data_IF_315782862732
#
_entry.id   IF_315782862732
#
_cell.length_a   1.000
_cell.length_b   1.000
_cell.length_c   1.000
_cell.angle_alpha   90.00
_cell.angle_beta   90.00
_cell.angle_gamma   90.00
#
_symmetry.space_group_name_H-M   'P 1'
#
loop_
_entity.id
_entity.type
_entity.pdbx_description
1 polymer ?
#
# COMPACT_ATOMS: atom_id res chain seq x y z
N UNK A 1 -15.41 8.91 14.65
CA UNK A 1 -15.21 7.54 13.59
C UNK A 1 -16.25 7.21 14.05
N UNK A 2 -17.97 6.83 13.53
CA UNK A 2 -18.48 6.22 13.36
C UNK A 2 -18.80 5.30 12.88
N UNK A 3 -17.99 4.39 12.22
CA UNK A 3 -17.98 3.36 11.73
C UNK A 3 -17.42 1.97 12.70
N UNK A 4 -18.66 0.88 12.27
CA UNK A 4 -18.14 0.13 12.98
C UNK A 4 -18.20 -1.19 12.46
N UNK A 5 -17.01 -1.60 11.15
CA UNK A 5 -16.91 -2.43 10.41
C UNK A 5 -16.67 -3.89 10.89
N UNK A 6 -17.24 -4.88 10.36
CA UNK A 6 -17.53 -6.33 11.03
C UNK A 6 -15.62 -6.77 10.35
N UNK A 7 -15.37 -6.13 9.09
CA UNK A 7 -13.71 -6.65 8.91
C UNK A 7 -13.27 -5.32 8.47
N UNK A 8 -12.08 -4.47 9.43
CA UNK A 8 -11.01 -3.53 9.82
C UNK A 8 -9.97 -3.62 9.15
N UNK A 9 -9.51 -3.07 7.71
CA UNK A 9 -8.92 -3.17 7.16
C UNK A 9 -7.68 -1.58 7.08
N UNK A 10 -6.11 -2.06 7.51
CA UNK A 10 -5.58 -0.84 7.97
C UNK A 10 -4.27 -1.06 7.14
N UNK A 11 -4.45 -0.40 5.55
CA UNK A 11 -3.01 -0.90 5.29
C UNK A 11 -1.60 -0.02 5.56
N UNK A 12 -1.92 1.01 5.97
CA UNK A 12 -0.47 2.00 6.07
C UNK A 12 -1.17 3.26 7.37
N UNK A 13 0.16 3.74 7.79
CA UNK A 13 -0.20 5.18 8.26
C UNK A 13 0.90 6.40 8.35
N UNK A 14 0.56 7.21 7.65
CA UNK A 14 1.53 8.17 7.24
C UNK A 14 1.10 9.71 8.51
N UNK A 15 2.10 10.44 7.83
CA UNK A 15 1.62 12.11 8.57
C UNK A 15 0.97 12.53 7.13
N UNK A 16 -0.64 12.48 7.25
CA UNK A 16 -1.36 13.05 6.07
C UNK A 16 -2.84 13.70 7.05
N UNK A 17 -2.97 14.52 6.54
CA UNK A 17 -4.52 15.30 6.52
C UNK A 17 -3.89 15.58 8.66
N UNK A 18 -2.56 16.30 8.56
CA UNK A 18 -2.58 17.49 9.72
C UNK A 18 -3.51 18.04 10.15
N UNK A 19 -3.59 18.59 9.53
CA UNK A 19 -4.71 19.56 9.46
C UNK A 19 -6.13 19.84 10.47
N UNK A 20 -6.50 18.48 9.73
CA UNK A 20 -7.50 17.82 10.87
C UNK A 20 -6.99 17.30 11.76
N UNK A 21 -6.25 16.13 12.09
CA UNK A 21 -5.69 15.40 13.21
C UNK A 21 -4.88 16.15 13.89
N UNK A 22 -4.24 17.78 14.27
CA UNK A 22 -3.51 18.61 14.29
C UNK A 22 -2.17 17.83 15.29
N UNK A 23 -2.18 16.38 15.14
CA UNK A 23 -1.03 15.89 15.37
C UNK A 23 -0.92 14.21 15.01
N UNK A 24 0.34 13.73 15.00
CA UNK A 24 0.68 12.03 14.74
C UNK A 24 0.30 11.50 15.99
N UNK A 25 0.40 11.79 17.05
CA UNK A 25 -0.55 10.94 18.35
C UNK A 25 -2.06 10.85 18.08
N UNK A 26 -2.63 12.32 17.59
CA UNK A 26 -3.69 11.85 17.88
C UNK A 26 -4.38 11.31 16.66
N UNK A 27 -3.46 11.01 15.10
CA UNK A 27 -3.68 10.02 14.09
C UNK A 27 -3.66 8.75 14.36
N UNK A 28 -2.69 8.38 15.34
CA UNK A 28 -2.44 7.22 16.08
C UNK A 28 -3.73 6.57 17.13
N UNK A 29 -3.97 7.45 17.53
CA UNK A 29 -5.51 7.51 18.30
C UNK A 29 -6.86 6.78 17.82
N UNK A 30 -6.56 7.91 16.70
CA UNK A 30 -8.02 7.57 16.07
C UNK A 30 -8.21 6.36 14.74
N UNK A 31 -6.89 5.84 14.60
CA UNK A 31 -6.32 4.48 14.15
C UNK A 31 -7.20 3.06 14.88
N UNK A 32 -6.49 3.50 16.12
CA UNK A 32 -6.82 2.50 17.65
C UNK A 32 -8.12 2.31 17.78
N UNK A 33 -8.94 3.66 17.37
CA UNK A 33 -10.12 3.54 18.10
C UNK A 33 -10.68 2.80 16.56
N UNK A 34 -10.34 3.43 15.56
CA UNK A 34 -11.05 2.64 14.54
C UNK A 34 -11.28 1.09 14.41
N UNK A 35 -9.83 0.21 14.68
CA UNK A 35 -9.54 -1.19 14.88
C UNK A 35 -10.53 -1.35 16.40
N UNK A 36 -10.98 -0.71 17.03
CA UNK A 36 -11.72 -1.22 18.66
C UNK A 36 -13.12 -1.20 18.32
N UNK A 37 -13.48 -0.20 17.31
CA UNK A 37 -15.07 -0.06 16.75
C UNK A 37 -15.34 -1.89 16.09
N UNK A 38 -14.45 -2.61 15.33
CA UNK A 38 -14.76 -3.83 15.42
C UNK A 38 -15.57 -4.36 16.44
N UNK A 39 -17.39 -5.16 15.96
CA UNK A 39 -17.87 -6.16 16.66
C UNK A 39 -16.76 -7.13 17.60
N UNK A 40 -17.07 -7.78 18.16
CA UNK A 40 -16.61 -9.13 19.02
C UNK A 40 -16.37 -9.87 18.31
N UNK A 41 -17.51 -10.51 17.19
CA UNK A 41 -16.66 -11.29 16.52
C UNK A 41 -16.12 -10.72 15.19
N UNK A 42 -15.94 -9.57 15.45
CA UNK A 42 -15.53 -9.05 14.27
C UNK A 42 -14.05 -8.89 14.12
N UNK A 43 -13.25 -8.59 12.45
CA UNK A 43 -11.35 -8.61 12.87
C UNK A 43 -10.56 -7.57 12.14
N UNK A 44 -10.13 -7.21 12.61
CA UNK A 44 -9.17 -6.59 12.55
C UNK A 44 -7.69 -6.71 11.60
N UNK A 45 -7.44 -6.70 10.48
CA UNK A 45 -6.53 -6.52 9.53
C UNK A 45 -5.60 -5.65 9.56
N UNK A 46 -4.01 -5.75 9.54
CA UNK A 46 -3.10 -5.26 9.23
C UNK A 46 -1.64 -5.02 8.68
N UNK A 47 -1.29 -4.59 8.03
CA UNK A 47 0.17 -4.42 7.84
C UNK A 47 1.45 -4.35 9.05
N UNK A 48 1.82 -5.47 9.02
CA UNK A 48 2.97 -5.23 10.12
C UNK A 48 3.92 -5.25 9.81
N UNK A 49 4.61 -4.70 8.42
CA UNK A 49 5.60 -4.02 7.92
C UNK A 49 5.64 -2.20 8.25
N UNK A 50 4.22 -2.38 8.31
CA UNK A 50 4.35 -0.56 8.72
C UNK A 50 4.65 -0.80 10.61
N UNK A 51 5.80 -0.32 10.98
CA UNK A 51 5.50 0.16 12.26
C UNK A 51 5.21 0.46 13.18
N UNK A 52 4.37 1.63 12.78
CA UNK A 52 3.52 1.85 13.93
C UNK A 52 2.33 1.70 13.71
N UNK A 53 1.47 0.89 12.82
CA UNK A 53 0.76 0.44 12.90
C UNK A 53 0.88 -0.95 13.72
N UNK A 54 1.85 -2.10 13.96
CA UNK A 54 2.09 -2.65 14.65
C UNK A 54 2.44 -2.33 15.88
N UNK A 55 3.08 -1.20 16.49
CA UNK A 55 2.63 -0.54 17.71
C UNK A 55 1.18 -0.11 18.08
N UNK A 56 0.52 0.13 17.30
CA UNK A 56 -0.70 0.49 17.90
C UNK A 56 -1.78 -0.23 18.31
N UNK A 57 -1.49 -1.50 17.00
CA UNK A 57 -1.97 -2.67 17.09
C UNK A 57 -1.99 -3.91 18.21
N UNK A 58 -0.94 -3.58 19.30
CA UNK A 58 -0.72 -3.68 20.24
C UNK A 58 -1.62 -3.26 21.28
N UNK A 59 -1.45 -2.12 21.52
CA UNK A 59 -2.72 -1.49 22.42
C UNK A 59 -4.46 -1.89 21.72
N UNK A 60 -4.63 -2.55 20.94
CA UNK A 60 -5.72 -2.88 20.40
C UNK A 60 -6.58 -4.19 21.11
N UNK A 61 -7.52 -3.47 22.31
CA UNK A 61 -7.97 -4.96 22.68
C UNK A 61 -8.86 -6.16 22.09
N UNK A 62 -9.26 -5.65 20.91
CA UNK A 62 -9.64 -7.02 20.06
C UNK A 62 -8.88 -8.27 20.70
N UNK A 63 -9.92 -9.58 20.46
CA UNK A 63 -9.17 -10.60 19.99
C UNK A 63 -8.78 -11.43 18.69
N UNK A 64 -9.48 -10.47 17.51
CA UNK A 64 -9.51 -10.90 16.63
C UNK A 64 -8.72 -10.00 15.46
N UNK A 65 -6.94 -10.64 15.40
CA UNK A 65 -6.50 -9.59 15.00
C UNK A 65 -5.81 -10.18 13.75
N UNK A 66 -5.36 -10.39 12.67
CA UNK A 66 -4.29 -10.62 11.47
C UNK A 66 -4.09 -10.13 10.49
N UNK A 67 -2.64 -10.17 10.97
CA UNK A 67 -1.33 -9.27 10.57
C UNK A 67 -0.84 -9.78 8.69
N UNK A 68 -0.60 -9.05 8.16
CA UNK A 68 0.07 -9.39 6.63
C UNK A 68 0.77 -8.63 6.42
N UNK A 69 1.85 -9.21 5.69
CA UNK A 69 3.07 -8.47 5.05
C UNK A 69 4.27 -8.89 4.62
N UNK A 70 5.43 -8.58 4.68
CA UNK A 70 6.59 -8.92 3.95
C UNK A 70 7.31 -10.01 4.74
N UNK A 71 7.53 -9.37 6.27
CA UNK A 71 8.37 -9.85 6.97
C UNK A 71 8.14 -10.89 7.52
N UNK A 72 9.36 -11.63 8.55
CA UNK A 72 8.67 -13.13 8.85
C UNK A 72 7.84 -13.00 9.88
N UNK A 73 7.52 -12.02 10.44
CA UNK A 73 6.83 -12.26 12.07
C UNK A 73 5.27 -12.57 11.53
N UNK A 74 4.75 -12.05 10.33
CA UNK A 74 3.28 -11.65 9.95
C UNK A 74 2.88 -13.18 10.06
N UNK A 75 1.38 -13.07 10.17
CA UNK A 75 0.48 -14.40 9.95
C UNK A 75 -0.02 -14.68 8.65
N UNK A 76 -0.18 -13.75 7.59
CA UNK A 76 0.27 -13.53 6.32
C UNK A 76 1.18 -13.16 5.62
N UNK A 77 2.27 -13.68 5.36
CA UNK A 77 3.03 -13.61 4.70
C UNK A 77 3.63 -13.87 3.07
N UNK A 78 3.23 -13.02 2.08
CA UNK A 78 4.24 -13.49 0.86
C UNK A 78 5.90 -13.61 0.87
N UNK A 79 6.05 -14.64 -0.02
CA UNK A 79 7.86 -15.04 -0.22
C UNK A 79 7.65 -15.25 -1.61
N UNK A 80 9.35 -16.07 -1.84
CA UNK A 80 9.49 -16.05 -3.17
C UNK A 80 9.14 -15.01 -4.37
N UNK A 81 9.36 -13.52 -3.67
CA UNK A 81 8.75 -12.45 -4.62
C UNK A 81 9.99 -12.40 -5.41
N UNK A 82 9.16 -12.34 -7.17
CA UNK A 82 9.72 -11.63 -7.87
C UNK A 82 8.94 -10.86 -9.00
N UNK A 83 9.35 -9.96 -8.93
CA UNK A 83 8.73 -8.53 -9.57
C UNK A 83 9.84 -8.04 -10.84
N UNK A 84 8.78 -8.02 -12.55
CA UNK A 84 9.01 -7.64 -13.72
C UNK A 84 8.60 -7.09 -14.26
N UNK A 85 8.79 -6.82 -15.62
CA UNK A 85 7.51 -6.55 -16.59
C UNK A 85 6.28 -7.15 -17.06
N UNK A 86 6.25 -8.78 -16.85
CA UNK A 86 4.89 -9.24 -16.72
C UNK A 86 3.95 -9.45 -15.79
N UNK A 87 4.70 -8.75 -14.25
CA UNK A 87 3.91 -8.71 -13.24
C UNK A 87 4.62 -8.84 -12.14
N UNK A 88 3.64 -9.24 -10.88
CA UNK A 88 4.60 -9.53 -9.80
C UNK A 88 4.08 -11.12 -9.42
N UNK A 89 5.31 -12.04 -9.33
CA UNK A 89 5.22 -12.99 -8.82
C UNK A 89 5.24 -13.85 -7.32
N UNK A 90 5.01 -14.19 -6.96
CA UNK A 90 5.18 -14.48 -5.36
C UNK A 90 4.09 -15.72 -4.53
N UNK A 91 4.69 -16.34 -3.34
CA UNK A 91 3.69 -17.75 -2.66
C UNK A 91 3.54 -16.79 -1.60
N UNK A 92 2.07 -17.39 -0.71
CA UNK A 92 1.67 -16.87 0.14
C UNK A 92 1.73 -17.69 1.00
N UNK A 93 2.36 -17.71 2.44
CA UNK A 93 2.17 -18.40 3.47
C UNK A 93 0.91 -17.85 4.63
N UNK A 94 0.26 -18.83 5.20
CA UNK A 94 -0.65 -18.16 6.12
C UNK A 94 -0.62 -18.98 7.60
N UNK A 95 -0.45 -18.62 8.14
CA UNK A 95 -0.57 -19.39 9.91
C UNK A 95 -1.65 -19.84 10.39
N UNK A 96 -1.71 -20.81 11.09
CA UNK A 96 -2.94 -20.91 11.60
C UNK A 96 -3.47 -19.72 12.69
N UNK A 97 -4.14 -19.26 12.46
CA UNK A 97 -5.15 -18.43 13.62
C UNK A 97 -6.29 -18.83 13.92
N UNK A 98 -7.10 -17.92 14.93
CA UNK A 98 -8.70 -18.13 15.43
C UNK A 98 -9.77 -18.28 14.54
N UNK A 99 -9.16 -17.23 13.35
CA UNK A 99 -9.94 -17.53 12.26
C UNK A 99 -9.57 -18.00 10.90
N UNK A 100 -8.46 -18.62 10.34
CA UNK A 100 -7.70 -18.80 9.67
C UNK A 100 -7.25 -20.46 9.85
N UNK A 101 -7.04 -21.39 8.71
CA UNK A 101 -6.29 -22.65 9.00
C UNK A 101 -4.77 -22.06 7.70
N UNK A 102 -3.82 -23.15 8.54
CA UNK A 102 -2.39 -22.99 8.08
C UNK A 102 -2.77 -23.48 6.68
N UNK A 103 -1.99 -22.79 5.98
CA UNK A 103 -2.37 -22.75 4.75
C UNK A 103 -1.07 -22.22 3.58
N UNK A 104 -0.46 -23.03 2.49
CA UNK A 104 0.72 -22.50 1.50
C UNK A 104 -0.24 -22.35 0.27
N UNK A 105 0.11 -20.92 -0.18
CA UNK A 105 -0.41 -20.82 -1.90
C UNK A 105 0.47 -20.28 -2.76
N UNK A 106 1.17 -21.27 -3.59
CA UNK A 106 1.78 -21.12 -3.95
C UNK A 106 1.69 -20.73 -5.55
N UNK A 107 2.79 -20.15 -6.21
CA UNK A 107 2.44 -18.82 -7.82
C UNK A 107 1.36 -18.60 -7.98
N UNK A 108 1.45 -17.36 -7.04
CA UNK A 108 0.60 -15.97 -7.18
C UNK A 108 1.40 -15.38 -8.04
N UNK A 109 -0.23 -15.17 -9.08
CA UNK A 109 0.62 -13.89 -10.34
C UNK A 109 -0.67 -12.98 -10.44
N UNK A 110 0.16 -11.49 -9.99
CA UNK A 110 -0.44 -10.33 -9.94
C UNK A 110 0.15 -9.59 -11.03
N UNK A 111 -0.86 -9.14 -11.77
CA UNK A 111 -0.65 -8.53 -13.19
C UNK A 111 -0.27 -6.94 -12.75
N UNK A 112 -0.11 -6.06 -11.54
CA UNK A 112 0.66 -5.34 -11.15
C UNK A 112 1.63 -5.18 -10.52
N UNK A 113 2.67 -4.38 -10.98
CA UNK A 113 4.34 -4.16 -10.34
C UNK A 113 4.23 -3.58 -8.86
N UNK A 114 5.21 -3.79 -7.88
CA UNK A 114 5.48 -3.16 -6.60
C UNK A 114 5.27 -4.11 -5.98
N UNK A 115 6.09 -3.90 -4.32
CA UNK A 115 5.74 -4.44 -3.54
C UNK A 115 4.78 -3.69 -2.40
N UNK A 116 3.98 -2.78 -2.58
CA UNK A 116 2.98 -1.96 -1.88
C UNK A 116 1.74 -2.89 -2.25
N UNK A 117 1.59 -3.04 -3.79
CA UNK A 117 0.67 -3.67 -4.41
C UNK A 117 0.45 -5.75 -4.07
N UNK A 118 2.03 -5.84 -3.65
CA UNK A 118 1.97 -7.17 -3.07
C UNK A 118 1.63 -6.93 -1.87
N UNK A 119 1.79 -6.19 -0.99
CA UNK A 119 1.45 -5.90 0.34
C UNK A 119 -0.53 -5.62 0.43
N UNK A 120 -0.95 -4.90 -0.71
CA UNK A 120 -2.24 -4.74 -0.48
C UNK A 120 -2.93 -6.15 -0.81
N UNK A 121 -2.21 -6.60 -2.13
CA UNK A 121 -2.66 -8.53 -2.38
C UNK A 121 -3.42 -9.53 -1.23
N UNK A 122 -2.09 -9.42 -0.20
CA UNK A 122 -2.21 -9.90 0.82
C UNK A 122 -3.54 -9.40 1.97
N UNK A 123 -3.43 -8.20 1.84
CA UNK A 123 -4.95 -8.05 2.73
C UNK A 123 -6.10 -8.42 2.12
N UNK A 124 -6.39 -8.30 0.60
CA UNK A 124 -7.18 -9.00 -0.13
C UNK A 124 -7.72 -10.65 0.54
N UNK A 125 -6.29 -11.01 -0.40
CA UNK A 125 -5.90 -12.61 0.67
C UNK A 125 -6.63 -13.08 1.36
N UNK A 126 -6.16 -12.13 2.68
CA UNK A 126 -6.71 -12.13 4.46
C UNK A 126 -8.14 -12.60 4.15
N UNK A 127 -8.83 -10.84 4.09
CA UNK A 127 -10.30 -10.66 3.56
C UNK A 127 -11.40 -12.08 2.61
N UNK A 128 -10.65 -12.79 1.77
CA UNK A 128 -11.20 -13.35 0.71
C UNK A 128 -10.97 -14.65 2.10
N UNK A 129 -9.88 -15.31 2.87
CA UNK A 129 -10.02 -16.48 3.52
C UNK A 129 -10.82 -16.10 4.54
N UNK A 130 -11.10 -15.44 5.18
CA UNK A 130 -12.16 -15.14 6.11
C UNK A 130 -13.81 -15.19 5.60
N UNK A 131 -13.75 -14.94 4.18
CA UNK A 131 -15.18 -15.10 3.68
C UNK A 131 -15.51 -16.23 3.05
N UNK A 132 -13.83 -17.32 3.42
CA UNK A 132 -13.72 -18.39 2.65
C UNK A 132 -13.98 -18.93 1.28
N UNK A 133 -13.51 -17.80 0.56
CA UNK A 133 -13.26 -17.80 -0.73
C UNK A 133 -12.18 -18.72 -1.59
N UNK A 134 -12.78 -19.73 -1.98
CA UNK A 134 -11.59 -20.66 -2.62
C UNK A 134 -10.93 -20.05 -3.32
N UNK A 135 -9.11 -20.50 -3.01
CA UNK A 135 -7.86 -20.59 -3.32
C UNK A 135 -7.56 -20.15 -4.73
N UNK A 136 -8.23 -21.22 -5.78
CA UNK A 136 -8.41 -20.62 -7.40
C UNK A 136 -9.34 -19.58 -7.66
N UNK A 137 -10.30 -19.33 -7.14
CA UNK A 137 -10.92 -17.76 -7.37
C UNK A 137 -10.21 -16.76 -6.92
N UNK A 138 -9.03 -16.67 -6.05
CA UNK A 138 -8.44 -16.07 -5.82
C UNK A 138 -7.16 -15.26 -6.75
N UNK A 139 -6.78 -16.59 -7.09
CA UNK A 139 -5.57 -16.76 -8.21
C UNK A 139 -6.34 -16.34 -9.36
N UNK A 140 -7.39 -16.41 -9.98
CA UNK A 140 -7.77 -16.33 -11.08
C UNK A 140 -8.68 -14.41 -11.29
N UNK A 141 -9.10 -14.33 -9.93
CA UNK A 141 -9.45 -12.68 -9.49
C UNK A 141 -7.73 -11.70 -9.99
N UNK A 142 -6.75 -12.10 -9.51
CA UNK A 142 -5.03 -11.49 -9.49
C UNK A 142 -4.92 -11.43 -10.77
N UNK A 143 -4.74 -12.59 -11.85
CA UNK A 143 -5.02 -12.58 -13.26
C UNK A 143 -5.46 -11.57 -13.35
N UNK A 144 -6.88 -11.59 -13.47
CA UNK A 144 -7.42 -10.92 -14.33
C UNK A 144 -7.25 -9.26 -14.25
N UNK A 145 -7.03 -8.78 -12.82
CA UNK A 145 -6.94 -7.16 -12.24
C UNK A 145 -5.79 -6.68 -12.93
N UNK A 146 -6.40 -5.55 -13.12
CA UNK A 146 -5.75 -4.82 -14.25
C UNK A 146 -5.04 -3.54 -13.56
N UNK A 147 -4.88 -3.21 -12.25
CA UNK A 147 -4.55 -2.06 -11.44
C UNK A 147 -5.77 -0.83 -11.25
N UNK A 148 -5.52 -0.01 -10.87
CA UNK A 148 -6.18 1.18 -10.65
C UNK A 148 -5.47 1.97 -12.10
N UNK A 149 -6.61 3.07 -12.18
CA UNK A 149 -5.90 4.01 -13.33
C UNK A 149 -5.19 5.29 -12.17
N UNK A 150 -4.47 5.84 -13.39
CA UNK A 150 -3.41 6.40 -12.18
C UNK A 150 -2.14 6.26 -11.45
N UNK A 151 -2.08 4.63 -11.37
CA UNK A 151 -1.01 4.31 -9.86
C UNK A 151 -0.24 3.20 -10.83
N UNK A 152 1.00 3.84 -11.59
CA UNK A 152 1.75 2.89 -12.47
C UNK A 152 1.76 2.60 -13.56
N UNK A 153 0.73 3.45 -14.10
CA UNK A 153 -0.57 3.07 -15.48
C UNK A 153 0.61 3.48 -16.69
N UNK A 154 1.22 2.35 -17.47
CA UNK A 154 1.44 2.60 -18.90
C UNK A 154 0.41 3.25 -19.54
N UNK A 155 0.48 4.81 -19.80
CA UNK A 155 -0.32 5.35 -21.07
C UNK A 155 0.20 5.29 -22.24
N UNK A 156 1.72 5.23 -22.47
CA UNK A 156 2.32 5.43 -24.09
C UNK A 156 3.38 4.46 -24.44
N UNK A 157 3.51 4.08 -25.09
CA UNK A 157 5.61 3.50 -25.28
C UNK A 157 5.39 4.27 -26.91
N UNK A 158 6.54 5.16 -26.76
CA UNK A 158 7.16 5.95 -27.92
C UNK A 158 8.31 5.85 -27.97
N UNK A 159 9.06 5.24 -29.58
CA UNK A 159 10.28 5.03 -30.04
C UNK A 159 11.07 4.52 -28.90
N UNK A 160 10.59 3.17 -27.75
CA UNK A 160 11.20 2.90 -26.45
C UNK A 160 10.92 3.85 -25.21
N UNK A 161 10.10 4.97 -24.93
CA UNK A 161 10.04 5.52 -24.11
C UNK A 161 8.86 5.63 -23.27
N UNK A 162 8.74 4.85 -22.18
CA UNK A 162 7.56 4.07 -21.94
C UNK A 162 7.09 5.20 -21.28
N UNK A 163 5.56 6.10 -21.57
CA UNK A 163 4.78 7.21 -20.66
C UNK A 163 4.56 6.51 -19.24
N UNK A 164 4.67 6.63 -17.88
CA UNK A 164 3.75 6.43 -17.40
C UNK A 164 3.43 7.33 -16.48
N UNK A 165 1.81 7.31 -15.80
CA UNK A 165 0.82 8.16 -15.12
C UNK A 165 0.77 7.44 -14.03
N UNK A 166 0.94 8.32 -13.10
CA UNK A 166 1.02 8.18 -10.96
C UNK A 166 0.19 9.12 -10.22
N UNK A 167 -0.79 8.73 -10.02
CA UNK A 167 -1.29 9.56 -8.33
C UNK A 167 -0.36 10.30 -7.68
N UNK A 168 0.91 9.63 -7.28
CA UNK A 168 1.48 9.64 -6.45
C UNK A 168 1.41 11.28 -6.05
N UNK A 169 1.57 11.78 -4.90
CA UNK A 169 1.16 13.52 -4.21
C UNK A 169 2.07 13.09 -2.84
N UNK A 170 2.21 12.87 -2.65
CA UNK A 170 3.14 12.17 -0.82
C UNK A 170 4.41 12.06 -1.33
N UNK A 171 5.43 12.47 -0.66
CA UNK A 171 7.38 11.77 -0.74
C UNK A 171 7.06 10.64 -0.73
N UNK A 172 6.96 9.46 0.18
CA UNK A 172 6.18 8.11 0.43
C UNK A 172 5.91 7.09 -0.50
N UNK A 173 4.99 7.81 -1.64
CA UNK A 173 4.16 7.17 -2.84
C UNK A 173 5.27 7.56 -4.07
N UNK A 174 5.78 8.74 -4.26
CA UNK A 174 6.97 9.02 -4.99
C UNK A 174 7.78 8.36 -4.52
N UNK A 175 8.81 7.69 -3.83
CA UNK A 175 9.44 7.14 -3.38
C UNK A 175 9.28 5.65 -4.05
N UNK A 176 7.94 5.11 -3.84
CA UNK A 176 7.13 3.92 -4.01
C UNK A 176 7.59 3.51 -5.55
N UNK A 177 6.94 4.79 -6.26
CA UNK A 177 6.94 5.08 -7.96
C UNK A 177 8.26 5.18 -8.18
N UNK A 178 9.30 5.90 -7.61
CA UNK A 178 10.48 5.96 -8.49
C UNK A 178 11.42 4.65 -8.28
N UNK A 179 11.26 4.06 -6.70
CA UNK A 179 12.06 2.38 -6.67
C UNK A 179 11.45 1.76 -7.74
N UNK A 180 9.92 1.16 -8.13
CA UNK A 180 9.58 0.65 -9.26
C UNK A 180 10.09 1.31 -10.04
N UNK A 181 9.88 2.10 -10.68
CA UNK A 181 10.36 2.93 -11.93
C UNK A 181 11.99 1.76 -12.30
N UNK A 182 13.22 1.84 -11.25
CA UNK A 182 14.26 1.23 -11.44
C UNK A 182 14.50 0.14 -11.32
N UNK A 183 13.52 -0.29 -10.77
CA UNK A 183 13.46 -2.37 -10.55
C UNK A 183 12.89 -2.45 -12.07
N UNK A 184 13.05 -1.44 -13.18
CA UNK A 184 12.46 -1.92 -14.22
C UNK A 184 14.01 -1.66 -14.91
N UNK A 185 14.99 -1.39 -14.95
CA UNK A 185 16.14 -1.22 -15.07
C UNK A 185 16.01 -0.06 -16.58
N UNK A 186 15.42 1.09 -16.42
CA UNK A 186 15.63 2.08 -17.59
C UNK A 186 16.73 2.84 -17.45
N UNK A 187 17.15 3.44 -18.87
CA UNK A 187 18.28 4.08 -19.57
C UNK A 187 18.47 5.36 -18.75
N UNK A 188 17.32 5.94 -18.13
CA UNK A 188 17.18 7.13 -17.64
C UNK A 188 15.39 7.10 -17.54
N UNK A 189 15.71 7.68 -15.80
CA UNK A 189 14.40 8.31 -15.26
C UNK A 189 13.80 10.03 -15.49
N UNK A 190 12.56 10.19 -16.32
CA UNK A 190 12.26 11.70 -16.03
C UNK A 190 11.32 12.05 -15.56
N UNK A 191 11.05 12.87 -14.34
CA UNK A 191 10.10 13.32 -13.69
C UNK A 191 9.61 14.23 -14.26
N UNK A 192 8.14 14.37 -14.24
CA UNK A 192 7.44 15.41 -14.24
C UNK A 192 6.25 15.66 -13.08
N UNK A 193 6.49 16.60 -12.06
CA UNK A 193 6.24 16.38 -10.93
C UNK A 193 5.40 18.03 -10.73
N UNK A 194 3.77 17.83 -10.45
CA UNK A 194 3.07 18.42 -9.93
C UNK A 194 2.62 18.47 -8.80
N UNK A 195 3.22 19.80 -7.31
CA UNK A 195 2.49 19.61 -6.44
C UNK A 195 1.41 19.93 -6.04
N UNK A 196 0.75 18.91 -5.12
CA UNK A 196 -0.57 18.80 -4.52
C UNK A 196 -0.79 19.35 -3.53
N UNK A 197 -1.34 20.42 -3.09
CA UNK A 197 -1.72 21.54 -1.80
C UNK A 197 -0.31 22.23 -1.57
N UNK A 198 -0.43 23.65 -1.55
CA UNK A 198 0.82 24.53 -0.70
C UNK A 198 1.22 24.34 0.56
N UNK A 199 0.02 23.37 1.38
CA UNK A 199 0.47 22.94 2.74
C UNK A 199 1.21 21.84 2.79
N UNK A 200 0.65 20.79 2.10
CA UNK A 200 1.61 19.65 1.90
C UNK A 200 2.98 19.73 1.38
N UNK A 201 3.09 20.44 0.26
CA UNK A 201 4.21 20.55 -0.36
C UNK A 201 5.04 21.92 0.66
N UNK A 202 5.08 22.53 1.43
CA UNK A 202 5.07 23.60 2.50
C UNK A 202 6.16 22.72 3.44
N UNK A 203 5.11 21.65 4.34
CA UNK A 203 5.24 20.66 5.13
C UNK A 203 6.40 19.53 4.92
N UNK A 204 6.44 19.45 4.21
CA UNK A 204 6.92 17.92 3.37
C UNK A 204 8.27 18.59 2.29
N UNK A 205 8.75 19.66 2.12
CA UNK A 205 9.26 20.54 1.56
C UNK A 205 10.75 19.49 1.21
N UNK A 206 11.39 18.97 2.52
CA UNK A 206 12.93 18.59 2.71
C UNK A 206 12.16 17.19 1.97
N UNK A 207 11.17 16.27 2.52
CA UNK A 207 10.93 15.13 2.11
C UNK A 207 11.05 14.82 0.58
N UNK A 208 10.11 15.73 -0.22
CA UNK A 208 10.34 16.08 -1.51
C UNK A 208 11.47 16.03 -1.81
N UNK A 209 12.21 17.19 -1.78
CA UNK A 209 13.92 16.99 -1.80
C UNK A 209 14.31 15.99 -2.03
N UNK A 210 14.63 15.13 -0.57
CA UNK A 210 15.04 13.64 -0.52
C UNK A 210 14.55 12.39 -1.65
N UNK A 211 13.79 12.26 -1.85
CA UNK A 211 12.82 11.27 -3.18
C UNK A 211 13.32 11.49 -4.40
N UNK A 212 12.84 13.11 -4.90
CA UNK A 212 12.75 13.28 -5.99
C UNK A 212 14.45 13.30 -6.38
N UNK A 213 15.79 13.41 -5.69
CA UNK A 213 16.93 13.20 -6.41
C UNK A 213 16.95 12.09 -6.87
N UNK A 214 16.02 11.18 -6.62
CA UNK A 214 16.29 9.36 -6.96
C UNK A 214 15.59 9.40 -8.61
N UNK A 215 15.39 10.58 -9.60
CA UNK A 215 15.66 10.49 -10.67
C UNK A 215 16.45 11.43 -11.18
N UNK A 216 16.69 11.12 -12.97
CA UNK A 216 18.05 11.38 -13.25
C UNK A 216 17.89 12.89 -14.26
N UNK A 217 16.44 13.30 -14.64
CA UNK A 217 16.13 14.72 -14.77
C UNK A 217 14.99 14.63 -14.17
N UNK A 218 14.53 15.77 -13.33
CA UNK A 218 13.35 16.36 -13.18
C UNK A 218 12.39 17.82 -13.56
N UNK A 219 11.28 18.22 -13.51
CA UNK A 219 10.63 18.57 -14.15
C UNK A 219 9.28 19.42 -12.87
N UNK A 220 9.20 20.12 -12.46
CA UNK A 220 8.54 20.88 -11.30
C UNK A 220 7.44 22.01 -11.98
N UNK A 221 6.26 21.36 -12.21
CA UNK A 221 5.21 22.28 -12.51
C UNK A 221 4.95 23.36 -11.41
N UNK A 222 3.80 24.11 -11.37
CA UNK A 222 3.20 25.17 -10.47
C UNK A 222 2.08 24.35 -9.60
N UNK A 223 2.47 24.50 -8.36
CA UNK A 223 1.23 23.97 -7.17
C UNK A 223 -0.19 23.92 -7.42
N UNK A 224 -0.43 22.51 -7.63
CA UNK A 224 -1.98 22.46 -7.72
C UNK A 224 -2.35 23.07 -6.10
N UNK A 225 -3.55 24.07 -6.21
CA UNK A 225 -3.91 24.73 -5.33
C UNK A 225 -4.51 23.23 -4.20
N UNK A 226 -6.00 22.68 -5.04
CA UNK A 226 -6.67 22.22 -4.62
C UNK A 226 -7.69 22.79 -3.64
N UNK A 227 -8.37 23.85 -3.80
CA UNK A 227 -8.69 25.24 -3.03
C UNK A 227 -8.24 25.85 -2.22
N UNK A 228 -7.04 25.46 -1.85
CA UNK A 228 -5.86 26.27 -0.98
C UNK A 228 -5.99 27.63 -1.07
N UNK A 229 -6.08 28.69 -0.56
CA UNK A 229 -5.86 30.12 -0.56
C UNK A 229 -4.45 30.62 -0.29
#
# INVERSE_FOLDING_TARGET
>A
INLFPKIAVLTNINKEHMDFYKSYSNLKKYFLNFANNTPFDGVTIFCSDNSDLKKILSGCKKRNKISYGLNTGSDIRATNILINEKGSFFDINIKKTNLLKKEKINKIRLNVLGKHNIQNSLAAVTVAKILNINTNKIKQAFQKFKGVKRRFTQVCNFKGIKIIDDYAHHPEEIKATLELARNLKPKKIIVIFQPHRYSRFKNLYYDFKKVLKNCDQLYVTNVYSAGEK
#
